data_IF_330638467889
#
_entry.id   IF_330638467889
#
_cell.length_a   1.000
_cell.length_b   1.000
_cell.length_c   1.000
_cell.angle_alpha   90.00
_cell.angle_beta   90.00
_cell.angle_gamma   90.00
#
_symmetry.space_group_name_H-M   'P 1'
#
loop_
_entity.id
_entity.type
_entity.pdbx_description
1 polymer ?
#
# COMPACT_ATOMS: atom_id res chain seq x y z
N UNK A 1 -68.67 15.89 -103.54
CA UNK A 1 -69.28 16.14 -102.05
C UNK A 1 -68.88 15.06 -101.11
N UNK A 2 -69.19 16.31 -100.25
CA UNK A 2 -69.05 16.08 -98.51
C UNK A 2 -68.39 14.78 -97.96
N UNK A 3 -66.83 14.35 -97.04
CA UNK A 3 -67.30 14.48 -95.82
C UNK A 3 -66.18 15.03 -94.82
N UNK A 4 -65.86 15.81 -94.06
CA UNK A 4 -65.44 16.22 -92.61
C UNK A 4 -64.19 15.18 -91.95
N UNK A 5 -63.55 15.47 -91.52
CA UNK A 5 -62.79 15.45 -90.72
C UNK A 5 -62.92 15.51 -89.43
N UNK A 6 -62.60 14.82 -88.39
CA UNK A 6 -62.12 15.01 -87.01
C UNK A 6 -61.28 14.69 -86.31
N UNK A 7 -60.31 15.77 -86.04
CA UNK A 7 -59.15 15.59 -85.38
C UNK A 7 -59.29 15.10 -83.97
N UNK A 8 -58.08 14.07 -83.65
CA UNK A 8 -58.05 13.47 -82.14
C UNK A 8 -57.28 14.44 -81.63
N UNK A 9 -57.19 14.74 -80.29
CA UNK A 9 -56.49 15.75 -79.53
C UNK A 9 -56.33 14.93 -78.84
N UNK A 10 -54.75 13.89 -78.75
CA UNK A 10 -54.79 13.48 -77.12
C UNK A 10 -53.70 14.18 -77.37
N UNK A 11 -54.11 15.01 -75.59
CA UNK A 11 -52.81 15.41 -74.87
C UNK A 11 -51.73 14.68 -74.48
N UNK A 12 -50.50 15.07 -74.99
CA UNK A 12 -49.49 14.98 -74.11
C UNK A 12 -49.50 14.96 -73.28
N UNK A 13 -49.25 14.33 -71.67
CA UNK A 13 -49.44 14.97 -70.76
C UNK A 13 -48.01 14.68 -70.05
N UNK A 14 -46.82 15.67 -69.64
CA UNK A 14 -45.30 14.99 -69.57
C UNK A 14 -45.50 14.06 -68.66
N UNK A 15 -44.90 12.96 -68.63
CA UNK A 15 -44.70 12.51 -67.40
C UNK A 15 -43.37 12.03 -66.82
N UNK A 16 -43.03 13.34 -66.80
CA UNK A 16 -41.25 13.77 -66.73
C UNK A 16 -41.92 14.45 -65.07
N UNK A 17 -42.68 14.98 -65.07
CA UNK A 17 -42.75 16.02 -63.74
C UNK A 17 -43.08 15.10 -62.18
N UNK A 18 -43.40 13.89 -62.45
CA UNK A 18 -43.84 13.06 -61.07
C UNK A 18 -42.54 11.75 -60.73
N UNK A 19 -41.53 11.57 -61.80
CA UNK A 19 -40.32 10.45 -61.51
C UNK A 19 -39.28 11.47 -60.71
N UNK A 20 -39.22 12.94 -61.36
CA UNK A 20 -38.65 13.66 -60.15
C UNK A 20 -38.91 14.14 -58.86
N UNK A 21 -40.01 14.52 -58.37
CA UNK A 21 -40.63 14.42 -57.12
C UNK A 21 -40.67 13.09 -56.28
N UNK A 22 -40.49 12.19 -57.04
CA UNK A 22 -40.07 10.36 -56.18
C UNK A 22 -39.22 10.69 -56.14
N UNK A 23 -38.00 10.79 -57.36
CA UNK A 23 -36.55 10.33 -56.28
C UNK A 23 -35.87 11.62 -55.29
N UNK A 24 -36.59 13.01 -55.67
CA UNK A 24 -36.56 13.88 -54.24
C UNK A 24 -36.78 13.72 -53.18
N UNK A 25 -37.85 13.28 -53.31
CA UNK A 25 -37.97 12.56 -52.02
C UNK A 25 -37.46 11.52 -51.46
N UNK A 26 -37.23 10.45 -52.10
CA UNK A 26 -36.13 9.00 -51.83
C UNK A 26 -35.24 9.43 -51.38
N UNK A 27 -34.44 10.54 -52.29
CA UNK A 27 -33.47 11.40 -51.43
C UNK A 27 -32.91 12.21 -50.45
N UNK A 28 -34.19 13.07 -50.03
CA UNK A 28 -34.30 13.18 -48.85
C UNK A 28 -34.93 12.49 -47.72
N UNK A 29 -35.67 11.44 -47.79
CA UNK A 29 -35.31 10.24 -47.03
C UNK A 29 -34.20 9.83 -46.61
N UNK A 30 -33.43 9.31 -47.51
CA UNK A 30 -31.98 8.80 -47.51
C UNK A 30 -31.12 9.41 -46.84
N UNK A 31 -30.97 10.72 -47.51
CA UNK A 31 -30.34 11.78 -46.56
C UNK A 31 -30.76 12.23 -44.81
N UNK A 32 -31.84 11.95 -44.73
CA UNK A 32 -32.68 11.75 -43.24
C UNK A 32 -32.21 11.08 -42.79
N UNK A 33 -32.31 9.63 -43.22
CA UNK A 33 -32.17 7.84 -42.83
C UNK A 33 -30.33 8.65 -42.62
N UNK A 34 -29.56 8.73 -42.98
CA UNK A 34 -28.21 8.46 -43.40
C UNK A 34 -28.20 9.42 -41.76
N UNK A 35 -28.81 10.57 -41.45
CA UNK A 35 -28.56 11.82 -40.84
C UNK A 35 -28.83 11.30 -39.15
N UNK A 36 -29.46 10.46 -39.17
CA UNK A 36 -30.08 9.88 -37.40
C UNK A 36 -29.09 8.66 -37.37
N UNK A 37 -28.55 8.00 -37.85
CA UNK A 37 -27.23 7.11 -37.77
C UNK A 37 -26.00 7.97 -37.23
N UNK A 38 -25.56 8.80 -36.85
CA UNK A 38 -24.67 9.34 -36.24
C UNK A 38 -25.00 9.79 -34.72
N UNK A 39 -25.53 8.82 -34.23
CA UNK A 39 -25.03 8.96 -32.91
C UNK A 39 -23.79 9.07 -32.46
N UNK A 40 -23.39 10.60 -32.07
CA UNK A 40 -22.23 10.82 -31.47
C UNK A 40 -22.04 9.12 -30.78
N UNK A 41 -20.93 8.51 -31.22
CA UNK A 41 -20.38 7.91 -30.28
C UNK A 41 -19.77 8.48 -28.97
N UNK A 42 -20.35 8.21 -27.90
CA UNK A 42 -19.85 8.65 -26.73
C UNK A 42 -18.58 8.46 -26.84
N UNK A 43 -17.57 8.88 -27.00
CA UNK A 43 -16.14 8.87 -26.76
C UNK A 43 -15.72 8.28 -25.32
N UNK A 44 -15.84 7.16 -25.10
CA UNK A 44 -15.43 6.95 -23.41
C UNK A 44 -14.15 7.41 -22.96
N UNK A 45 -14.26 8.41 -22.37
CA UNK A 45 -13.36 9.62 -21.55
C UNK A 45 -12.71 8.62 -20.40
N UNK A 46 -11.44 8.76 -20.53
CA UNK A 46 -11.13 8.36 -19.45
C UNK A 46 -10.68 9.41 -18.38
N UNK A 47 -9.68 8.92 -17.31
CA UNK A 47 -9.15 10.13 -16.63
C UNK A 47 -8.17 9.65 -15.80
N UNK A 48 -6.79 10.62 -16.40
CA UNK A 48 -5.46 10.10 -15.78
C UNK A 48 -5.21 11.07 -14.67
N UNK A 49 -5.10 9.82 -13.38
CA UNK A 49 -4.26 10.32 -12.22
C UNK A 49 -2.78 10.23 -12.08
N UNK A 50 -1.90 11.33 -12.65
CA UNK A 50 -0.36 11.28 -12.87
C UNK A 50 0.06 11.18 -11.72
N UNK A 51 1.27 10.50 -11.33
CA UNK A 51 1.81 9.95 -9.87
C UNK A 51 3.69 10.51 -10.25
N UNK A 52 3.50 11.24 -11.16
CA UNK A 52 4.81 12.55 -11.51
C UNK A 52 4.59 13.62 -10.58
N UNK A 53 6.02 14.83 -11.18
CA UNK A 53 6.02 15.84 -10.09
C UNK A 53 4.76 16.83 -10.53
N UNK A 54 3.77 16.71 -11.48
CA UNK A 54 2.23 17.34 -12.25
C UNK A 54 1.26 17.13 -10.85
N UNK A 55 1.67 15.84 -9.83
CA UNK A 55 0.66 16.05 -9.22
C UNK A 55 0.88 16.84 -8.23
N UNK A 56 -0.29 17.05 -7.62
CA UNK A 56 -0.37 18.21 -6.31
C UNK A 56 -0.28 17.93 -4.67
N UNK A 57 -0.99 16.98 -5.40
CA UNK A 57 -1.28 16.08 -4.04
C UNK A 57 -0.95 14.26 -4.37
N UNK A 58 0.11 13.75 -4.26
CA UNK A 58 0.36 12.00 -4.44
C UNK A 58 -0.40 11.12 -3.26
N UNK A 59 -0.71 11.45 -1.79
CA UNK A 59 -1.07 10.75 -1.03
C UNK A 59 -2.61 10.80 -1.21
N UNK A 60 -3.17 11.53 -1.66
CA UNK A 60 -4.42 11.95 -1.68
C UNK A 60 -5.29 11.13 -3.06
N UNK A 61 -4.19 11.34 -4.15
CA UNK A 61 -4.43 10.31 -5.09
C UNK A 61 -4.86 8.55 -5.06
N UNK A 62 -4.27 7.91 -3.92
CA UNK A 62 -4.43 6.80 -3.66
C UNK A 62 -6.02 6.72 -2.64
N UNK A 63 -5.94 7.75 -2.05
CA UNK A 63 -7.36 7.96 -1.70
C UNK A 63 -8.58 7.93 -2.82
N UNK A 64 -8.30 8.34 -3.35
CA UNK A 64 -9.32 8.87 -4.88
C UNK A 64 -9.91 7.53 -5.85
N UNK A 65 -8.08 6.74 -5.78
CA UNK A 65 -8.49 5.32 -6.60
C UNK A 65 -8.83 4.37 -5.79
N UNK A 66 -8.49 4.59 -4.03
CA UNK A 66 -9.54 3.70 -3.07
C UNK A 66 -10.91 4.07 -3.09
N UNK A 67 -11.64 4.84 -2.71
CA UNK A 67 -12.41 6.05 -3.18
C UNK A 67 -13.21 5.02 -4.19
N UNK A 68 -12.65 5.10 -5.75
CA UNK A 68 -13.35 4.57 -7.05
C UNK A 68 -13.66 2.97 -6.44
N UNK A 69 -12.58 2.42 -6.10
CA UNK A 69 -13.11 0.74 -5.68
C UNK A 69 -14.27 0.63 -4.70
N UNK A 70 -14.06 1.60 -3.62
CA UNK A 70 -14.77 1.59 -2.86
C UNK A 70 -16.75 1.41 -3.08
N UNK A 71 -16.92 2.72 -4.44
CA UNK A 71 -18.10 2.96 -4.99
C UNK A 71 -18.04 1.58 -6.55
N UNK A 72 -17.46 0.61 -6.45
CA UNK A 72 -17.55 -0.26 -7.67
C UNK A 72 -17.01 -0.10 -8.62
N UNK A 73 -16.35 0.83 -8.92
CA UNK A 73 -15.59 1.53 -9.99
C UNK A 73 -14.18 0.43 -10.09
N UNK A 74 -12.93 0.26 -10.96
CA UNK A 74 -11.92 0.16 -11.25
C UNK A 74 -11.10 0.60 -11.86
N UNK A 75 -9.91 0.94 -11.58
CA UNK A 75 -8.89 1.55 -11.46
C UNK A 75 -7.45 0.50 -12.38
N UNK A 76 -6.79 1.34 -13.47
CA UNK A 76 -5.79 0.73 -14.25
C UNK A 76 -4.52 1.43 -13.61
N UNK A 77 -3.98 0.73 -12.93
CA UNK A 77 -2.36 1.00 -12.21
C UNK A 77 -1.37 0.76 -13.40
N UNK A 78 -0.98 1.75 -13.71
CA UNK A 78 -0.02 1.87 -15.23
C UNK A 78 1.48 1.84 -14.21
N UNK A 79 2.13 0.72 -14.21
CA UNK A 79 3.49 0.62 -13.68
C UNK A 79 4.60 1.30 -13.84
N UNK A 80 4.96 1.38 -13.79
CA UNK A 80 6.50 2.84 -13.98
C UNK A 80 5.84 4.08 -14.70
N UNK A 81 4.59 4.30 -15.38
CA UNK A 81 4.52 4.89 -16.39
C UNK A 81 3.49 6.37 -15.60
N UNK A 82 4.72 7.73 -15.56
CA UNK A 82 5.05 8.99 -14.58
C UNK A 82 4.83 8.49 -13.29
N UNK A 83 5.65 7.92 -12.81
CA UNK A 83 5.44 7.25 -11.17
C UNK A 83 4.45 6.53 -10.89
N UNK A 84 4.08 5.68 -11.40
CA UNK A 84 2.82 4.65 -11.06
C UNK A 84 1.23 5.30 -11.31
N UNK A 85 0.89 5.55 -12.51
CA UNK A 85 -0.40 7.04 -12.24
C UNK A 85 -1.30 5.59 -12.40
N UNK A 86 -2.79 6.53 -11.95
CA UNK A 86 -4.32 5.67 -11.81
C UNK A 86 -4.90 5.51 -13.28
N UNK A 87 -5.35 5.16 -14.20
CA UNK A 87 -6.19 5.34 -15.01
C UNK A 87 -7.39 4.95 -15.06
N UNK A 88 -8.72 5.49 -14.86
CA UNK A 88 -10.02 5.45 -14.70
C UNK A 88 -10.93 5.65 -15.78
N UNK A 89 -12.05 5.32 -15.65
CA UNK A 89 -13.30 5.67 -16.62
C UNK A 89 -13.78 7.31 -16.20
N UNK A 90 -13.76 7.65 -16.66
CA UNK A 90 -14.41 9.18 -16.35
C UNK A 90 -15.79 9.23 -15.99
N UNK A 91 -15.97 9.81 -14.97
CA UNK A 91 -17.50 10.26 -14.38
C UNK A 91 -16.95 11.22 -14.13
N UNK A 92 -18.58 12.18 -13.75
CA UNK A 92 -18.39 13.69 -13.45
C UNK A 92 -18.34 13.28 -11.92
N UNK A 93 -18.24 12.40 -10.88
CA UNK A 93 -18.50 12.08 -9.87
C UNK A 93 -16.83 11.85 -9.47
N UNK A 94 -16.17 11.06 -9.94
CA UNK A 94 -14.76 10.99 -9.96
C UNK A 94 -14.20 12.16 -9.92
N UNK A 95 -14.53 12.85 -11.13
CA UNK A 95 -13.42 14.00 -11.34
C UNK A 95 -14.15 15.19 -10.47
N UNK A 96 -15.67 15.34 -10.23
CA UNK A 96 -15.45 16.45 -8.79
C UNK A 96 -14.72 15.39 -7.75
N UNK A 97 -14.95 14.23 -7.41
CA UNK A 97 -14.19 13.82 -5.82
C UNK A 97 -12.66 14.10 -5.97
N UNK A 98 -12.15 14.32 -7.17
CA UNK A 98 -10.51 14.66 -7.59
C UNK A 98 -10.60 16.05 -7.13
N UNK A 99 -11.32 16.68 -7.53
CA UNK A 99 -11.46 18.62 -7.44
C UNK A 99 -11.14 19.21 -5.88
N UNK A 100 -12.07 18.36 -4.81
CA UNK A 100 -12.52 18.06 -3.56
C UNK A 100 -11.57 18.05 -2.83
N UNK A 101 -10.56 16.94 -3.16
CA UNK A 101 -9.69 16.61 -2.29
C UNK A 101 -8.32 17.27 -2.88
N UNK A 102 -8.54 17.71 -4.03
CA UNK A 102 -7.49 18.21 -4.54
C UNK A 102 -6.50 18.04 -5.53
N UNK A 103 -6.59 16.61 -5.91
CA UNK A 103 -5.65 15.32 -6.66
C UNK A 103 -5.95 16.39 -7.92
N UNK A 104 -4.92 16.47 -8.74
CA UNK A 104 -4.44 16.68 -9.82
C UNK A 104 -5.05 15.38 -10.87
N UNK A 105 -5.54 15.84 -12.05
CA UNK A 105 -6.19 14.74 -13.23
C UNK A 105 -6.25 15.05 -14.51
N UNK A 106 -6.21 14.07 -15.39
CA UNK A 106 -6.19 14.70 -16.67
C UNK A 106 -6.98 13.66 -17.45
N UNK A 107 -8.18 14.74 -17.80
CA UNK A 107 -9.18 14.16 -18.89
C UNK A 107 -8.89 13.08 -20.33
N UNK A 108 -8.87 12.36 -20.73
CA UNK A 108 -8.56 11.66 -21.80
C UNK A 108 -9.67 11.59 -23.09
N UNK A 109 -9.62 11.64 -24.14
CA UNK A 109 -10.66 11.24 -25.19
C UNK A 109 -10.09 9.65 -25.55
N UNK A 110 -10.89 9.02 -25.67
CA UNK A 110 -11.25 7.13 -26.20
C UNK A 110 -9.50 7.30 -27.03
N UNK A 111 -9.52 7.77 -28.01
CA UNK A 111 -8.11 7.60 -28.92
C UNK A 111 -6.64 7.76 -28.25
N UNK A 112 -6.90 9.41 -27.24
CA UNK A 112 -5.76 9.31 -26.08
C UNK A 112 -5.10 8.37 -25.29
N UNK A 113 -6.44 8.36 -24.54
CA UNK A 113 -6.43 6.53 -23.83
C UNK A 113 -5.71 5.15 -24.66
N UNK A 114 -6.59 4.83 -25.83
CA UNK A 114 -6.11 3.98 -26.53
C UNK A 114 -4.44 4.02 -26.52
N UNK A 115 -3.68 5.31 -27.20
CA UNK A 115 -2.75 5.49 -27.39
C UNK A 115 -1.60 5.39 -26.23
N UNK A 116 -2.23 5.81 -25.11
CA UNK A 116 -1.29 5.44 -23.46
C UNK A 116 -1.24 3.81 -23.65
N UNK A 117 -2.22 3.62 -23.60
CA UNK A 117 -2.34 1.71 -23.12
C UNK A 117 -1.36 1.46 -24.44
N UNK A 118 -0.99 1.31 -25.84
CA UNK A 118 -0.39 1.18 -26.65
C UNK A 118 1.61 1.12 -26.01
N UNK A 119 1.50 2.68 -25.74
CA UNK A 119 2.38 3.10 -25.36
C UNK A 119 3.06 2.31 -23.76
N UNK A 120 2.39 2.30 -23.06
CA UNK A 120 2.68 1.40 -21.64
C UNK A 120 3.24 0.25 -21.93
N UNK A 121 2.32 -0.43 -23.02
CA UNK A 121 2.32 -2.19 -23.06
C UNK A 121 3.17 -2.34 -23.99
N UNK A 122 3.99 -1.38 -24.63
CA UNK A 122 5.17 -1.54 -25.76
C UNK A 122 6.20 -2.48 -24.89
N UNK A 123 6.36 -3.42 -25.86
CA UNK A 123 7.65 -4.71 -24.84
C UNK A 123 8.67 -4.35 -24.70
N UNK A 124 9.46 -2.83 -25.57
CA UNK A 124 10.48 -2.11 -25.37
C UNK A 124 11.05 -1.59 -24.26
N UNK A 125 9.67 -0.78 -23.78
CA UNK A 125 9.73 -0.08 -22.37
C UNK A 125 9.54 -1.57 -21.28
N UNK A 126 10.06 -0.21 -19.99
CA UNK A 126 9.57 -1.19 -18.33
C UNK A 126 8.52 -0.67 -17.75
N UNK A 127 7.29 -0.53 -18.26
CA UNK A 127 5.95 -0.25 -17.95
C UNK A 127 4.84 -1.23 -17.99
N UNK A 128 3.43 -1.45 -17.75
CA UNK A 128 2.49 -2.46 -17.52
C UNK A 128 1.93 -1.54 -16.94
N UNK A 129 0.42 -2.70 -17.17
CA UNK A 129 -0.79 -2.50 -16.56
C UNK A 129 -1.39 -3.56 -15.53
N UNK A 130 -1.58 -2.68 -14.24
CA UNK A 130 -2.61 -3.83 -13.29
C UNK A 130 -3.78 -3.04 -12.84
N UNK A 131 -4.72 -4.08 -12.90
CA UNK A 131 -5.93 -4.19 -12.77
C UNK A 131 -6.21 -3.96 -10.92
N UNK A 132 -6.65 -2.81 -10.94
CA UNK A 132 -7.15 -3.03 -8.82
C UNK A 132 -8.40 -2.99 -9.37
N UNK A 133 -9.38 -4.22 -8.79
CA UNK A 133 -10.74 -5.00 -8.93
C UNK A 133 -11.17 -5.26 -7.51
N UNK A 134 -11.06 -4.47 -6.24
CA UNK A 134 -11.51 -4.79 -5.13
C UNK A 134 -10.95 -3.67 -4.24
N UNK A 135 -11.83 -3.27 -3.70
CA UNK A 135 -11.40 -2.44 -2.31
C UNK A 135 -10.75 -3.10 -1.17
N UNK A 136 -9.58 -3.25 -0.51
CA UNK A 136 -9.03 -4.12 0.54
C UNK A 136 -9.88 -3.30 1.94
N UNK A 137 -9.85 -4.21 2.70
CA UNK A 137 -10.47 -4.51 3.77
C UNK A 137 -9.29 -4.27 4.98
N UNK A 138 -9.14 -3.35 5.49
CA UNK A 138 -7.82 -2.53 6.48
C UNK A 138 -8.00 -3.25 8.01
N UNK A 139 -6.94 -3.43 8.23
CA UNK A 139 -6.84 -3.93 9.92
C UNK A 139 -5.64 -3.12 10.49
N UNK A 140 -5.66 -2.47 11.53
CA UNK A 140 -4.68 -1.77 12.10
C UNK A 140 -4.49 -2.17 13.59
N UNK A 141 -3.17 -2.64 13.83
CA UNK A 141 -3.50 -3.49 15.25
C UNK A 141 -2.68 -2.58 16.24
N UNK A 142 -3.09 -2.27 17.11
CA UNK A 142 -3.14 -1.00 18.32
C UNK A 142 -3.90 -1.16 19.55
N UNK A 143 -3.30 -0.95 20.51
CA UNK A 143 -4.05 -1.58 21.95
C UNK A 143 -5.09 -0.47 22.06
N UNK A 144 -6.38 -1.36 23.33
CA UNK A 144 -7.49 -0.20 22.87
C UNK A 144 -7.05 0.72 24.11
N UNK A 145 -8.25 2.01 23.55
CA UNK A 145 -7.52 3.54 24.68
C UNK A 145 -6.66 3.64 24.01
N UNK A 146 -5.46 3.21 23.27
CA UNK A 146 -4.61 4.25 22.78
C UNK A 146 -4.84 4.64 21.52
N UNK A 147 -4.52 6.08 21.07
CA UNK A 147 -4.55 6.63 19.51
C UNK A 147 -3.03 6.14 19.50
N UNK A 148 -2.88 5.39 18.19
CA UNK A 148 -1.25 5.56 17.65
C UNK A 148 -1.14 7.30 17.28
N UNK A 149 -0.37 7.75 18.49
CA UNK A 149 -0.51 9.19 18.20
C UNK A 149 0.78 9.77 17.34
N UNK A 150 1.53 9.04 16.67
CA UNK A 150 2.31 9.20 16.09
C UNK A 150 2.82 7.80 14.69
N UNK A 151 2.00 7.15 14.78
CA UNK A 151 1.39 6.01 13.67
C UNK A 151 2.25 6.53 12.23
N UNK A 152 2.75 6.64 11.56
CA UNK A 152 3.04 7.29 10.03
C UNK A 152 1.76 6.81 9.28
N UNK A 153 1.66 5.09 9.27
CA UNK A 153 0.29 4.57 8.71
C UNK A 153 -0.66 5.05 8.71
N UNK A 154 -1.07 5.38 10.09
CA UNK A 154 -3.21 5.26 10.07
C UNK A 154 -2.78 7.40 9.98
N UNK A 155 -1.87 7.77 10.10
CA UNK A 155 -1.75 9.37 9.24
C UNK A 155 -1.78 9.43 7.82
N UNK A 156 -1.32 8.55 7.25
CA UNK A 156 -1.68 8.35 5.70
C UNK A 156 -3.07 8.01 5.79
N UNK A 157 -3.18 7.26 5.94
CA UNK A 157 -5.10 6.68 6.15
C UNK A 157 -5.88 7.73 6.06
N UNK A 158 -5.67 8.40 7.49
CA UNK A 158 -6.41 9.76 7.75
C UNK A 158 -6.37 10.46 6.77
N UNK A 159 -4.87 11.06 6.20
CA UNK A 159 -4.66 12.13 5.44
C UNK A 159 -5.82 11.70 3.76
N UNK A 160 -5.22 10.61 3.82
CA UNK A 160 -5.88 9.80 2.51
C UNK A 160 -7.17 9.72 1.83
N UNK A 161 -8.16 9.79 2.87
CA UNK A 161 -9.65 9.53 3.42
C UNK A 161 -9.78 7.55 3.27
N UNK A 162 -8.91 6.73 3.91
CA UNK A 162 -9.02 5.76 3.43
C UNK A 162 -9.32 4.80 4.90
N UNK A 163 -10.38 4.17 5.06
CA UNK A 163 -11.15 3.29 6.23
C UNK A 163 -10.23 2.42 6.79
N UNK A 164 -10.31 2.24 8.05
CA UNK A 164 -9.34 1.02 8.66
C UNK A 164 -10.38 0.75 9.89
N UNK A 165 -9.90 -0.49 9.82
CA UNK A 165 -10.70 -1.08 11.73
C UNK A 165 -9.61 -1.48 12.67
N UNK A 166 -9.23 -0.79 14.02
CA UNK A 166 -8.54 -1.34 14.97
C UNK A 166 -9.14 -2.80 15.29
N UNK A 167 -7.97 -3.23 15.24
CA UNK A 167 -8.13 -4.44 15.68
C UNK A 167 -6.60 -5.03 17.17
N UNK A 168 -6.92 -5.66 18.18
CA UNK A 168 -6.28 -6.04 19.24
C UNK A 168 -5.90 -7.16 19.30
N UNK A 169 -5.30 -8.04 20.32
CA UNK A 169 -4.94 -9.22 20.97
C UNK A 169 -5.88 -10.42 20.91
N UNK A 170 -7.27 -10.23 21.40
CA UNK A 170 -8.50 -10.58 21.13
C UNK A 170 -8.82 -10.46 19.91
N UNK A 171 -9.12 -9.83 19.08
CA UNK A 171 -9.33 -9.91 17.59
C UNK A 171 -8.36 -10.89 16.73
N UNK A 172 -7.17 -10.62 17.23
CA UNK A 172 -6.08 -11.35 16.13
C UNK A 172 -6.47 -13.32 16.66
N UNK A 173 -6.21 -13.47 18.21
CA UNK A 173 -6.44 -14.56 18.94
C UNK A 173 -7.73 -15.85 18.76
N UNK A 174 -8.89 -14.60 18.21
CA UNK A 174 -10.24 -14.97 18.09
C UNK A 174 -10.29 -15.32 16.32
N UNK A 175 -9.26 -15.05 15.43
CA UNK A 175 -9.28 -15.40 14.37
C UNK A 175 -9.81 -14.54 13.36
N UNK A 176 -10.22 -12.93 13.71
CA UNK A 176 -11.24 -12.11 13.21
C UNK A 176 -9.97 -11.78 11.83
N UNK A 177 -8.84 -12.02 11.87
CA UNK A 177 -7.85 -11.48 10.77
C UNK A 177 -8.16 -12.24 9.48
N UNK A 178 -8.97 -13.29 9.17
CA UNK A 178 -9.53 -13.93 8.35
C UNK A 178 -10.44 -12.88 7.48
N UNK A 179 -10.97 -11.71 8.17
CA UNK A 179 -11.86 -10.81 7.78
C UNK A 179 -11.43 -9.84 6.97
N UNK A 180 -10.02 -9.67 7.18
CA UNK A 180 -8.98 -8.74 6.41
C UNK A 180 -8.11 -8.96 5.09
N UNK A 181 -8.15 -8.44 4.37
CA UNK A 181 -6.86 -8.30 3.58
C UNK A 181 -5.37 -8.05 3.90
N UNK A 182 -5.85 -7.04 4.66
CA UNK A 182 -4.15 -5.99 4.93
C UNK A 182 -4.23 -5.83 6.65
N UNK A 183 -3.01 -5.91 7.03
CA UNK A 183 -2.66 -6.04 8.33
C UNK A 183 -1.78 -5.29 8.47
N UNK A 184 -1.58 -3.63 8.91
CA UNK A 184 -0.04 -3.12 9.72
C UNK A 184 -0.44 -3.63 11.42
N UNK A 185 1.44 -3.10 11.39
CA UNK A 185 1.49 -3.32 12.64
C UNK A 185 2.89 -2.10 13.31
N UNK A 186 2.70 -1.32 13.75
CA UNK A 186 3.85 -0.69 13.99
C UNK A 186 4.62 -0.26 14.31
N UNK A 187 4.42 0.03 16.01
CA UNK A 187 6.20 -0.18 16.80
C UNK A 187 5.55 -0.94 18.14
N UNK A 188 4.68 -1.98 17.64
CA UNK A 188 4.11 -3.03 18.83
C UNK A 188 5.77 -3.84 19.06
N UNK A 189 5.33 -4.29 20.62
CA UNK A 189 6.49 -5.52 20.88
C UNK A 189 5.90 -6.56 21.12
N UNK A 190 6.05 -7.27 20.37
CA UNK A 190 5.72 -8.78 20.31
C UNK A 190 6.64 -9.52 21.16
N UNK A 191 7.62 -9.30 22.51
CA UNK A 191 8.61 -10.30 22.96
C UNK A 191 8.06 -10.12 24.40
N UNK A 192 7.31 -9.01 24.69
CA UNK A 192 6.63 -8.75 25.82
C UNK A 192 8.05 -8.21 27.11
N UNK A 193 8.56 -6.90 26.23
CA UNK A 193 9.49 -6.32 27.08
C UNK A 193 9.36 -4.97 27.28
N UNK A 194 8.11 -4.65 26.76
CA UNK A 194 7.12 -3.40 26.98
C UNK A 194 7.94 -2.44 25.92
N UNK A 195 8.26 -2.88 24.60
CA UNK A 195 8.92 -1.53 23.89
C UNK A 195 10.25 -1.44 24.32
N UNK A 196 11.16 -2.10 24.90
CA UNK A 196 12.67 -1.53 25.63
C UNK A 196 12.49 -0.47 26.02
N UNK A 197 11.51 0.02 26.65
CA UNK A 197 11.02 1.69 26.82
C UNK A 197 11.80 1.62 28.80
N UNK A 198 11.88 0.50 29.18
CA UNK A 198 12.06 0.51 30.73
C UNK A 198 13.35 1.46 31.48
N UNK A 199 14.54 1.43 30.54
CA UNK A 199 15.44 2.25 30.76
C UNK A 199 15.15 3.78 31.42
N UNK A 200 14.80 4.29 30.50
CA UNK A 200 14.33 5.75 30.46
C UNK A 200 12.60 6.11 30.79
N UNK A 201 11.85 5.03 30.63
CA UNK A 201 10.40 5.24 30.77
C UNK A 201 9.77 4.54 32.16
N UNK A 202 10.35 3.92 32.98
CA UNK A 202 9.84 2.87 33.93
C UNK A 202 9.18 3.49 35.14
N UNK A 203 9.60 5.17 35.17
CA UNK A 203 8.76 5.26 35.87
C UNK A 203 7.52 6.87 35.95
N UNK A 204 7.32 6.52 34.33
CA UNK A 204 6.36 7.23 33.60
C UNK A 204 5.14 6.84 33.59
N UNK A 205 4.10 7.51 34.30
CA UNK A 205 2.36 7.37 34.19
C UNK A 205 2.30 6.41 33.07
N UNK A 206 2.36 6.76 32.07
CA UNK A 206 1.71 6.17 31.00
C UNK A 206 2.78 4.54 30.33
N UNK A 207 3.92 4.45 30.95
CA UNK A 207 4.43 2.87 30.38
C UNK A 207 3.79 1.69 31.95
N UNK A 208 3.78 2.62 32.86
CA UNK A 208 2.86 1.66 33.79
C UNK A 208 1.79 1.55 33.66
N UNK A 209 0.70 2.33 32.92
CA UNK A 209 -0.09 2.29 32.54
C UNK A 209 -0.55 1.19 31.58
N UNK A 210 0.57 1.33 30.80
CA UNK A 210 0.67 -0.04 29.41
C UNK A 210 1.15 -0.94 30.30
N UNK A 211 1.62 -1.27 30.98
CA UNK A 211 1.95 -2.28 31.22
C UNK A 211 0.87 -3.09 32.05
N UNK A 212 0.51 -2.13 33.35
CA UNK A 212 -1.05 -2.90 33.60
C UNK A 212 -1.92 -3.27 32.78
N UNK A 213 -2.02 -2.55 31.64
CA UNK A 213 -3.20 -3.03 30.54
C UNK A 213 -2.92 -4.21 29.97
N UNK A 214 -1.33 -4.70 29.45
CA UNK A 214 -1.02 -5.81 28.93
C UNK A 214 -1.11 -6.93 29.89
N UNK A 215 -0.83 -6.77 31.27
CA UNK A 215 -0.33 -7.82 31.93
C UNK A 215 -2.07 -8.32 32.67
N UNK A 216 -3.04 -7.35 32.28
CA UNK A 216 -4.58 -7.54 32.48
C UNK A 216 -5.26 -8.11 31.53
N UNK A 217 -4.69 -8.05 30.23
CA UNK A 217 -4.89 -8.18 29.27
C UNK A 217 -4.69 -10.00 28.67
N UNK A 218 -3.37 -10.33 29.00
CA UNK A 218 -2.65 -11.09 28.68
C UNK A 218 -3.69 -12.75 30.28
N UNK A 219 -3.62 -12.09 30.79
CA UNK A 219 -4.48 -12.83 32.10
C UNK A 219 -6.24 -12.77 32.01
N UNK A 220 -6.37 -12.14 31.10
CA UNK A 220 -8.25 -12.47 30.70
C UNK A 220 -7.85 -13.29 29.38
N UNK A 221 -7.19 -13.47 28.74
CA UNK A 221 -7.07 -14.13 27.50
C UNK A 221 -6.52 -15.67 27.75
N UNK A 222 -6.03 -16.05 29.58
CA UNK A 222 -5.92 -17.35 30.30
C UNK A 222 -4.24 -17.38 29.91
N UNK A 223 -3.43 -16.40 29.71
CA UNK A 223 -1.98 -16.37 29.54
C UNK A 223 -1.68 -16.26 30.97
N UNK A 224 -0.54 -16.72 31.25
CA UNK A 224 0.60 -15.98 32.61
C UNK A 224 1.23 -15.00 32.34
N UNK A 225 1.61 -14.72 31.73
CA UNK A 225 2.67 -13.85 31.13
C UNK A 225 2.08 -13.01 29.95
N UNK A 226 2.59 -11.66 29.51
CA UNK A 226 2.53 -10.72 28.43
C UNK A 226 3.65 -11.46 27.33
N UNK A 227 4.44 -11.57 27.37
CA UNK A 227 5.80 -12.63 26.69
C UNK A 227 4.84 -13.71 26.20
N UNK A 228 4.15 -14.71 26.68
CA UNK A 228 3.50 -15.89 25.75
C UNK A 228 2.40 -15.34 24.96
N UNK A 229 1.51 -14.57 25.48
CA UNK A 229 0.29 -13.94 24.70
C UNK A 229 1.04 -13.18 23.75
N UNK A 230 1.89 -12.50 23.80
CA UNK A 230 2.38 -11.55 22.36
C UNK A 230 3.04 -13.01 21.39
N UNK A 231 3.88 -13.83 21.59
CA UNK A 231 4.13 -15.24 20.86
C UNK A 231 2.47 -15.89 20.05
N UNK A 232 1.83 -16.39 21.01
CA UNK A 232 0.86 -16.69 20.44
C UNK A 232 0.01 -15.59 19.23
N UNK A 233 -0.23 -14.36 19.32
CA UNK A 233 -0.33 -12.91 18.99
C UNK A 233 0.39 -13.20 17.19
N UNK A 234 1.74 -13.31 17.64
CA UNK A 234 2.96 -13.07 16.78
C UNK A 234 2.27 -14.56 15.90
N UNK A 235 2.32 -15.66 16.27
CA UNK A 235 1.56 -16.83 15.25
C UNK A 235 0.62 -17.02 14.73
N UNK A 236 -0.29 -16.56 15.42
CA UNK A 236 -1.61 -16.18 14.73
C UNK A 236 -1.69 -15.18 13.61
N UNK A 237 -0.98 -14.34 13.85
CA UNK A 237 -0.36 -13.29 12.30
C UNK A 237 0.20 -14.21 11.50
N UNK A 238 1.04 -15.03 11.83
CA UNK A 238 1.61 -16.09 11.03
C UNK A 238 1.00 -16.58 9.75
N UNK A 239 0.16 -17.22 11.01
CA UNK A 239 -1.12 -17.84 10.39
C UNK A 239 -2.14 -17.21 9.43
N UNK A 240 -1.88 -16.00 9.77
CA UNK A 240 -3.03 -15.29 9.04
C UNK A 240 -2.15 -14.82 7.34
N UNK A 241 -1.00 -14.50 7.60
CA UNK A 241 0.01 -14.27 5.90
C UNK A 241 0.09 -15.99 5.25
N UNK A 242 0.03 -16.85 6.52
CA UNK A 242 0.10 -18.09 5.48
C UNK A 242 -0.83 -18.36 4.75
N UNK A 243 -1.95 -18.56 5.79
CA UNK A 243 -3.74 -18.30 4.81
C UNK A 243 -4.06 -17.09 3.71
N UNK A 244 -3.35 -16.25 3.17
CA UNK A 244 -3.42 -15.20 2.33
C UNK A 244 -3.48 -13.87 2.68
N UNK A 245 -3.10 -13.55 3.54
CA UNK A 245 -3.09 -11.97 4.52
C UNK A 245 -1.85 -11.49 4.34
N UNK A 246 -1.74 -9.98 3.95
CA UNK A 246 -0.82 -9.55 3.42
C UNK A 246 -0.33 -8.70 4.78
N UNK A 247 0.87 -8.40 5.69
CA UNK A 247 1.20 -7.93 6.37
C UNK A 247 2.31 -6.52 6.46
N UNK A 248 2.02 -5.35 6.72
CA UNK A 248 2.39 -4.64 6.97
C UNK A 248 3.21 -4.02 7.93
N UNK A 249 4.42 -3.90 8.25
CA UNK A 249 4.88 -3.74 9.33
C UNK A 249 6.08 -2.77 9.57
N UNK A 250 6.21 -1.70 10.51
CA UNK A 250 7.17 -0.67 10.48
C UNK A 250 7.67 -1.00 11.91
N UNK A 251 8.89 -0.05 12.19
CA UNK A 251 9.66 0.29 13.38
C UNK A 251 10.13 -0.97 14.10
N UNK A 252 9.95 -0.84 15.63
CA UNK A 252 10.26 -2.24 16.10
C UNK A 252 8.97 -3.07 15.96
N UNK A 253 8.00 -3.05 15.28
CA UNK A 253 7.35 -4.44 14.85
C UNK A 253 7.67 -5.42 14.03
N UNK A 254 9.16 -5.10 13.31
CA UNK A 254 9.52 -5.82 12.42
C UNK A 254 10.20 -6.91 13.25
N UNK A 255 11.94 -6.36 13.82
CA UNK A 255 12.38 -7.39 14.33
C UNK A 255 11.99 -7.82 15.65
N UNK A 256 10.72 -7.56 16.46
CA UNK A 256 10.06 -7.97 17.72
C UNK A 256 9.76 -8.80 17.35
N UNK A 257 8.61 -8.70 16.33
CA UNK A 257 7.80 -10.09 15.62
C UNK A 257 9.03 -11.38 15.35
N UNK A 258 9.57 -10.66 14.58
CA UNK A 258 10.79 -12.69 14.56
C UNK A 258 11.34 -12.81 15.40
N UNK A 259 11.49 -11.93 16.55
CA UNK A 259 12.35 -12.58 17.51
C UNK A 259 11.35 -13.05 18.33
N UNK A 260 9.88 -12.73 18.58
CA UNK A 260 9.34 -13.46 19.35
C UNK A 260 8.89 -14.92 18.77
N UNK A 261 9.09 -15.04 17.39
CA UNK A 261 8.44 -16.10 16.41
C UNK A 261 9.89 -17.02 16.84
N UNK A 262 11.36 -16.71 17.01
CA UNK A 262 12.61 -17.47 17.30
C UNK A 262 12.63 -17.70 17.99
N UNK A 263 11.94 -17.10 19.47
CA UNK A 263 11.93 -17.19 21.00
C UNK A 263 10.66 -18.26 21.35
N UNK A 264 10.08 -18.71 20.30
CA UNK A 264 8.67 -19.20 20.60
C UNK A 264 8.07 -20.15 21.81
N UNK A 265 9.38 -21.19 22.11
CA UNK A 265 9.36 -21.92 23.12
C UNK A 265 10.76 -21.30 23.91
N UNK A 266 11.26 -20.47 23.92
CA UNK A 266 12.42 -19.83 25.02
C UNK A 266 11.59 -18.36 25.85
N UNK A 267 11.61 -18.26 27.09
CA UNK A 267 11.82 -17.03 27.79
C UNK A 267 12.96 -16.39 27.58
N UNK A 268 12.81 -14.96 27.01
CA UNK A 268 14.04 -13.97 26.93
C UNK A 268 13.79 -12.78 27.73
N UNK A 269 12.79 -12.64 28.37
CA UNK A 269 12.26 -11.46 29.07
C UNK A 269 13.16 -11.47 30.45
N UNK A 270 13.65 -10.49 31.12
CA UNK A 270 14.59 -10.21 32.17
C UNK A 270 13.31 -10.21 33.64
N UNK A 271 13.95 -10.59 34.72
CA UNK A 271 13.26 -10.48 35.34
C UNK A 271 12.05 -8.91 36.05
N UNK A 272 13.07 -7.48 35.15
CA UNK A 272 12.35 -6.42 34.99
C UNK A 272 11.16 -5.67 34.04
N UNK A 273 10.33 -7.14 33.43
CA UNK A 273 9.70 -6.95 32.49
C UNK A 273 8.57 -8.11 32.78
N UNK A 274 9.20 -9.40 33.81
CA UNK A 274 7.64 -10.14 34.20
C UNK A 274 7.66 -10.91 35.21
N UNK A 275 8.77 -10.46 36.24
CA UNK A 275 9.14 -10.59 37.59
C UNK A 275 10.06 -12.43 37.71
N UNK A 276 10.62 -13.23 36.49
CA UNK A 276 11.44 -13.93 37.18
C UNK A 276 12.31 -14.07 35.85
N UNK A 277 13.49 -14.77 36.13
CA UNK A 277 14.29 -15.01 35.11
C UNK A 277 14.23 -15.77 34.18
N UNK A 278 15.02 -14.52 32.88
CA UNK A 278 15.23 -15.25 31.43
C UNK A 278 15.87 -16.63 31.46
N UNK A 279 15.85 -17.11 30.20
CA UNK A 279 16.26 -18.42 30.21
C UNK A 279 17.46 -18.88 30.11
N UNK A 280 18.41 -19.67 30.67
CA UNK A 280 20.24 -19.51 30.82
C UNK A 280 20.03 -20.11 29.13
N UNK A 281 21.11 -19.62 28.69
CA UNK A 281 21.51 -19.84 27.47
C UNK A 281 20.40 -19.50 26.28
N UNK A 282 19.47 -18.58 26.52
CA UNK A 282 18.17 -18.16 25.50
C UNK A 282 18.61 -17.93 23.89
N UNK A 283 19.91 -17.25 24.25
CA UNK A 283 20.38 -17.35 22.40
C UNK A 283 20.69 -18.32 21.64
N UNK A 284 21.16 -19.44 22.25
CA UNK A 284 21.48 -20.93 21.50
C UNK A 284 19.89 -21.60 21.31
N UNK A 285 18.88 -21.16 22.01
CA UNK A 285 17.78 -21.80 21.97
C UNK A 285 16.85 -21.75 20.75
N UNK A 286 16.83 -20.48 20.23
CA UNK A 286 16.37 -19.72 19.12
C UNK A 286 16.16 -20.62 18.04
N UNK A 287 15.14 -20.67 17.37
CA UNK A 287 14.63 -21.10 16.40
C UNK A 287 14.57 -20.57 14.58
N UNK A 288 15.23 -20.00 14.43
CA UNK A 288 15.02 -19.10 13.38
C UNK A 288 14.96 -19.86 11.59
N UNK A 289 14.01 -21.19 11.95
CA UNK A 289 13.37 -21.79 11.21
C UNK A 289 11.99 -21.14 10.98
N UNK A 290 11.75 -20.41 12.04
CA UNK A 290 10.45 -19.89 12.74
C UNK A 290 10.17 -18.39 12.21
N UNK A 291 11.28 -18.20 11.95
CA UNK A 291 10.98 -16.45 11.70
C UNK A 291 10.96 -16.54 10.16
N UNK A 292 10.43 -14.82 9.72
CA UNK A 292 9.97 -14.82 8.19
C UNK A 292 10.95 -14.25 7.73
N UNK A 293 11.74 -13.26 8.16
CA UNK A 293 12.65 -12.43 7.29
C UNK A 293 14.36 -12.51 7.72
N UNK A 294 14.47 -12.57 9.04
CA UNK A 294 15.68 -12.87 9.83
C UNK A 294 16.41 -14.13 10.14
N UNK A 295 17.54 -14.06 10.49
CA UNK A 295 18.42 -15.36 10.75
C UNK A 295 19.65 -15.06 11.05
N UNK A 296 20.37 -16.01 12.43
CA UNK A 296 21.72 -15.51 13.29
C UNK A 296 21.85 -14.36 13.71
N UNK A 297 20.64 -13.69 14.27
CA UNK A 297 21.11 -12.69 14.55
C UNK A 297 21.32 -12.62 16.40
N UNK A 298 21.58 -11.70 17.15
CA UNK A 298 21.92 -11.59 18.31
C UNK A 298 21.10 -10.80 19.03
N UNK A 299 20.76 -11.60 20.27
CA UNK A 299 19.60 -10.70 21.17
C UNK A 299 20.25 -9.72 21.48
N UNK A 300 19.60 -8.59 22.44
CA UNK A 300 20.41 -7.75 23.21
C UNK A 300 19.29 -7.61 24.36
N UNK A 301 19.61 -9.30 25.37
CA UNK A 301 18.95 -9.44 26.48
C UNK A 301 18.92 -7.74 27.88
N UNK A 302 20.38 -6.80 27.21
CA UNK A 302 20.75 -5.88 28.74
C UNK A 302 18.83 -4.96 28.77
N UNK A 303 17.83 -4.96 29.52
CA UNK A 303 17.04 -4.17 29.94
C UNK A 303 16.61 -2.53 30.01
N UNK A 304 18.44 -2.19 29.72
CA UNK A 304 18.41 -0.82 30.11
C UNK A 304 18.98 -0.66 28.45
N UNK A 305 18.66 -1.17 27.36
CA UNK A 305 19.41 -0.68 26.25
C UNK A 305 17.76 -1.08 25.58
N UNK A 306 17.64 -0.43 24.33
CA UNK A 306 16.47 0.20 23.67
C UNK A 306 16.72 -0.95 22.21
N UNK A 307 18.03 -1.30 21.92
CA UNK A 307 17.98 -2.42 20.55
C UNK A 307 17.18 -3.87 20.99
N UNK A 308 16.69 -4.52 20.72
CA UNK A 308 16.04 -5.56 20.79
C UNK A 308 17.23 -7.14 20.38
N UNK A 309 18.09 -6.25 19.63
CA UNK A 309 19.00 -7.34 18.59
C UNK A 309 20.03 -6.58 17.80
N UNK A 310 20.71 -7.25 17.30
CA UNK A 310 21.65 -6.41 16.27
C UNK A 310 21.36 -6.92 14.65
N UNK A 311 20.05 -6.86 14.46
CA UNK A 311 19.13 -6.62 13.09
C UNK A 311 18.83 -5.22 12.93
N UNK A 312 18.75 -4.32 14.14
CA UNK A 312 18.63 -2.79 14.30
C UNK A 312 19.86 -2.24 13.69
N UNK A 313 20.23 -1.53 12.62
CA UNK A 313 21.49 -0.74 12.60
C UNK A 313 21.16 0.55 12.42
N UNK A 314 22.00 1.34 13.59
CA UNK A 314 22.70 0.81 14.18
C UNK A 314 22.71 0.27 15.60
N UNK A 315 23.19 -1.16 15.88
CA UNK A 315 23.24 -0.97 17.14
C UNK A 315 24.82 -0.72 17.63
N UNK A 316 24.70 0.45 18.40
CA UNK A 316 25.57 1.01 18.59
C UNK A 316 25.39 1.68 20.07
N UNK A 317 26.30 1.68 21.13
CA UNK A 317 26.13 2.23 22.27
C UNK A 317 27.54 3.43 22.44
N UNK A 318 27.18 4.65 22.38
CA UNK A 318 25.96 5.17 22.29
C UNK A 318 25.64 4.88 20.69
N UNK A 319 24.33 5.18 20.14
CA UNK A 319 23.90 5.14 18.57
C UNK A 319 24.54 6.23 17.58
N UNK A 320 25.40 6.40 16.31
CA UNK A 320 25.63 7.24 16.20
C UNK A 320 25.01 8.11 15.49
N UNK A 321 25.42 9.75 15.97
CA UNK A 321 24.31 10.60 15.07
C UNK A 321 24.21 10.44 13.82
N UNK A 322 23.22 10.30 13.08
CA UNK A 322 23.15 10.16 11.60
C UNK A 322 22.98 11.84 11.54
N UNK A 323 23.34 12.12 10.31
CA UNK A 323 23.03 13.75 9.78
C UNK A 323 21.73 13.61 8.57
N UNK A 324 20.91 14.33 9.16
CA UNK A 324 19.75 14.37 8.54
C UNK A 324 19.43 14.60 6.92
N UNK A 325 20.72 15.64 6.55
CA UNK A 325 20.91 16.28 5.15
C UNK A 325 21.75 15.34 4.33
N UNK A 326 22.33 14.22 5.04
CA UNK A 326 22.98 13.40 3.94
C UNK A 326 22.48 11.80 4.64
N UNK A 327 21.69 11.45 5.18
CA UNK A 327 20.95 9.85 5.19
C UNK A 327 19.87 9.96 4.31
N UNK A 328 20.23 9.35 3.47
CA UNK A 328 19.45 9.04 2.17
C UNK A 328 19.66 7.03 1.79
N UNK A 329 18.52 6.96 1.04
CA UNK A 329 18.69 5.41 0.70
C UNK A 329 17.80 5.12 -0.77
N UNK A 330 17.97 4.08 -1.37
CA UNK A 330 17.46 4.15 -2.56
C UNK A 330 17.00 3.23 -2.97
N UNK A 331 15.52 3.09 -3.84
CA UNK A 331 14.91 1.96 -4.09
C UNK A 331 15.72 1.25 -5.34
N UNK A 332 15.27 0.09 -5.12
CA UNK A 332 15.85 -1.04 -6.65
C UNK A 332 14.98 -0.50 -7.71
N UNK A 333 15.06 -0.54 -8.87
CA UNK A 333 14.62 -0.37 -10.07
C UNK A 333 13.92 -1.82 -10.04
N UNK A 334 12.72 -2.07 -10.72
CA UNK A 334 11.99 -3.61 -10.93
C UNK A 334 11.89 -3.27 -12.53
N UNK A 335 11.27 -4.67 -12.48
CA UNK A 335 10.43 -5.10 -13.94
C UNK A 335 9.03 -5.24 -14.04
N UNK A 336 8.64 -3.85 -14.65
CA UNK A 336 7.31 -3.56 -14.73
C UNK A 336 6.54 -5.08 -15.22
N UNK A 337 7.31 -5.86 -16.20
CA UNK A 337 6.40 -6.65 -17.10
C UNK A 337 7.12 -8.70 -16.54
N UNK A 338 7.95 -8.81 -15.87
CA UNK A 338 8.66 -9.44 -15.87
C UNK A 338 8.44 -10.05 -14.17
N UNK A 339 8.67 -9.05 -13.01
CA UNK A 339 8.59 -8.44 -11.84
C UNK A 339 7.50 -9.42 -11.19
N UNK A 340 7.61 -10.20 -10.09
CA UNK A 340 6.15 -10.26 -9.56
C UNK A 340 5.40 -9.15 -9.12
N UNK A 341 4.27 -9.19 -9.27
CA UNK A 341 3.23 -7.73 -9.06
C UNK A 341 3.87 -7.21 -7.11
N UNK A 342 4.21 -7.79 -6.35
CA UNK A 342 4.84 -7.67 -5.29
C UNK A 342 6.05 -6.53 -4.82
N UNK A 343 6.20 -6.46 -6.37
CA UNK A 343 7.72 -5.46 -6.58
C UNK A 343 7.01 -4.25 -6.81
N UNK A 344 5.89 -3.69 -7.15
CA UNK A 344 5.31 -2.55 -7.40
C UNK A 344 5.26 -1.65 -6.40
N UNK A 345 5.45 -2.74 -5.07
CA UNK A 345 5.62 -1.73 -3.85
C UNK A 345 6.72 -0.76 -3.91
N UNK A 346 7.44 -0.69 -4.93
CA UNK A 346 8.84 0.57 -5.26
C UNK A 346 8.20 1.15 -6.20
N UNK A 347 6.67 1.53 -6.43
CA UNK A 347 6.59 2.76 -7.90
C UNK A 347 6.64 3.74 -6.23
N UNK A 348 7.30 4.82 -7.03
CA UNK A 348 7.19 5.99 -6.61
C UNK A 348 7.95 7.08 -7.78
N UNK A 349 7.74 8.55 -7.42
CA UNK A 349 7.64 9.85 -8.56
C UNK A 349 9.97 9.85 -8.18
N UNK A 350 9.96 9.11 -7.09
CA UNK A 350 11.74 9.49 -7.37
C UNK A 350 11.96 8.23 -6.63
N UNK A 351 13.13 7.47 -6.85
CA UNK A 351 14.22 6.07 -6.21
C UNK A 351 14.82 6.46 -5.00
N UNK A 352 15.38 7.94 -5.08
CA UNK A 352 15.88 8.27 -3.76
C UNK A 352 15.18 8.95 -2.45
N UNK A 353 14.74 8.46 -1.74
CA UNK A 353 14.52 8.83 -0.53
C UNK A 353 15.12 8.85 0.54
N UNK A 354 14.85 10.43 1.61
CA UNK A 354 15.41 10.58 2.75
C UNK A 354 14.94 9.91 3.76
N UNK A 355 16.12 9.45 4.32
CA UNK A 355 16.34 8.29 5.59
C UNK A 355 15.49 9.36 6.98
N UNK A 356 15.04 8.24 7.36
CA UNK A 356 14.44 8.47 9.40
C UNK A 356 14.93 7.56 10.06
N UNK A 357 14.58 8.31 11.14
CA UNK A 357 14.69 7.25 12.54
C UNK A 357 13.93 6.35 13.32
N UNK A 358 14.36 5.81 14.05
CA UNK A 358 12.89 5.35 14.77
C UNK A 358 13.92 4.28 15.53
N UNK A 359 12.96 3.34 16.32
CA UNK A 359 13.72 1.70 16.88
C UNK A 359 13.64 1.45 15.45
N UNK A 360 14.47 0.20 15.10
CA UNK A 360 14.54 -0.35 14.33
C UNK A 360 14.35 0.24 12.96
N UNK A 361 15.51 1.64 13.13
CA UNK A 361 16.14 2.35 11.75
C UNK A 361 16.46 1.20 10.34
N UNK A 362 17.01 0.64 10.56
CA UNK A 362 17.22 -0.37 9.46
C UNK A 362 17.93 -1.68 10.00
N UNK A 363 17.47 -2.43 8.79
CA UNK A 363 18.10 -3.67 8.88
C UNK A 363 19.02 -4.28 8.01
N UNK A 364 20.08 -5.00 9.49
CA UNK A 364 21.67 -5.70 8.79
C UNK A 364 21.51 -6.42 7.75
N UNK A 365 22.13 -5.98 6.61
CA UNK A 365 21.54 -6.83 5.09
C UNK A 365 22.21 -8.33 5.98
N UNK A 366 23.20 -8.62 6.01
CA UNK A 366 23.63 -9.93 6.36
C UNK A 366 23.11 -10.94 7.49
N UNK A 367 21.83 -10.90 7.89
CA UNK A 367 21.01 -10.85 8.66
C UNK A 367 19.72 -11.19 8.06
N UNK A 368 19.38 -11.10 6.88
CA UNK A 368 18.08 -10.89 5.97
C UNK A 368 18.10 -12.48 5.40
N UNK A 369 17.45 -12.94 5.67
CA UNK A 369 17.33 -14.24 4.77
C UNK A 369 17.65 -14.33 3.49
N UNK A 370 17.99 -15.25 2.31
CA UNK A 370 18.03 -15.17 1.08
C UNK A 370 16.28 -15.31 0.51
N UNK A 371 15.70 -15.72 0.84
CA UNK A 371 14.46 -15.70 0.27
C UNK A 371 13.68 -14.52 0.22
N UNK A 372 14.44 -13.59 0.75
CA UNK A 372 13.33 -12.49 1.20
C UNK A 372 14.58 -10.74 0.17
N UNK A 373 13.09 -10.46 -0.63
CA UNK A 373 13.70 -9.65 -2.00
C UNK A 373 13.58 -8.13 -1.25
N UNK A 374 15.22 -7.66 -1.26
CA UNK A 374 15.64 -6.28 -0.72
C UNK A 374 15.22 -5.05 -2.17
N UNK A 375 13.84 -4.08 -1.70
CA UNK A 375 13.48 -2.99 -1.91
C UNK A 375 14.31 -1.88 -1.81
N UNK A 376 14.60 -1.72 -0.78
CA UNK A 376 15.56 -0.25 -0.71
C UNK A 376 16.70 -0.09 -0.07
N UNK A 377 17.49 0.16 0.05
CA UNK A 377 18.81 0.18 1.03
C UNK A 377 19.54 1.40 0.77
N UNK A 378 20.23 1.72 2.03
CA UNK A 378 21.57 2.71 1.95
C UNK A 378 22.71 2.01 0.96
N UNK A 379 23.07 2.30 -0.14
CA UNK A 379 24.11 1.92 -0.93
C UNK A 379 25.91 1.98 -0.57
N UNK A 380 26.04 0.85 -1.08
CA UNK A 380 27.76 0.66 0.06
C UNK A 380 27.45 0.47 1.39
N UNK A 381 26.32 -0.05 1.96
CA UNK A 381 26.33 0.17 3.14
C UNK A 381 25.82 -1.36 3.64
N UNK A 382 25.75 -2.34 4.75
CA UNK A 382 24.56 -3.04 5.52
C UNK A 382 23.73 -2.61 5.88
N UNK A 383 22.89 -1.27 5.59
CA UNK A 383 21.38 -0.93 5.79
C UNK A 383 20.70 -1.21 5.04
N UNK A 384 19.74 -1.96 4.80
CA UNK A 384 18.68 -2.25 4.85
C UNK A 384 17.41 -1.32 4.49
N UNK A 385 16.09 -0.74 4.50
CA UNK A 385 14.94 0.11 4.93
C UNK A 385 14.26 -0.47 4.34
N UNK A 386 14.00 -1.44 3.36
CA UNK A 386 12.63 -2.02 2.71
C UNK A 386 12.58 -3.42 2.38
N UNK A 387 11.88 -3.96 2.61
CA UNK A 387 11.93 -5.58 2.63
C UNK A 387 10.69 -6.12 2.18
N UNK A 388 10.46 -7.31 1.69
CA UNK A 388 9.46 -8.03 1.21
C UNK A 388 9.84 -9.65 0.70
N UNK A 389 8.80 -9.93 1.53
CA UNK A 389 8.77 -11.92 1.63
C UNK A 389 7.20 -12.48 1.40
N UNK A 390 7.32 -13.68 1.09
CA UNK A 390 6.41 -14.10 0.94
C UNK A 390 6.43 -15.38 2.08
N UNK A 391 4.97 -16.20 2.56
CA UNK A 391 4.79 -16.90 3.55
C UNK A 391 3.61 -17.43 2.89
N UNK A 392 3.66 -19.00 2.68
CA UNK A 392 2.36 -19.75 2.33
C UNK A 392 2.16 -18.83 1.05
N UNK A 393 0.69 -18.53 1.36
CA UNK A 393 0.00 -17.93 0.39
C UNK A 393 -0.17 -16.47 0.20
N UNK A 394 0.19 -16.01 0.99
CA UNK A 394 0.27 -14.31 1.64
C UNK A 394 1.56 -14.03 1.48
N UNK A 395 1.74 -12.45 2.17
CA UNK A 395 3.12 -11.48 1.56
C UNK A 395 3.01 -11.07 2.72
N UNK A 396 4.43 -10.61 3.24
CA UNK A 396 4.49 -9.02 4.10
C UNK A 396 5.47 -8.57 3.87
N UNK A 397 6.08 -6.91 3.82
CA UNK A 397 6.42 -6.05 3.68
C UNK A 397 6.75 -5.06 4.87
N UNK A 398 8.57 -5.12 5.30
CA UNK A 398 8.86 -4.50 5.85
C UNK A 398 9.42 -3.37 5.92
N UNK A 399 9.60 -1.87 6.41
CA UNK A 399 9.57 -0.59 6.87
C UNK A 399 10.34 -0.24 7.80
N UNK A 400 11.66 -0.32 7.76
CA UNK A 400 13.12 0.54 8.72
C UNK A 400 12.49 2.03 8.65
N UNK A 401 12.44 1.83 9.99
CA UNK A 401 12.15 3.69 10.31
C UNK A 401 10.95 4.03 10.60
N UNK A 402 10.60 4.98 11.59
CA UNK A 402 9.23 5.30 11.90
C UNK A 402 8.87 6.49 11.31
N UNK A 403 8.68 7.47 11.05
CA UNK A 403 7.85 8.54 10.25
C UNK A 403 9.12 8.93 8.88
N UNK A 404 8.02 8.96 7.53
CA UNK A 404 9.29 9.20 6.60
C UNK A 404 9.36 10.86 6.14
N UNK A 405 8.15 11.68 7.22
CA UNK A 405 8.89 13.11 7.18
C UNK A 405 9.74 13.73 8.55
N UNK A 406 9.12 13.06 9.75
CA UNK A 406 10.02 13.24 11.21
C UNK A 406 10.99 12.80 11.09
N UNK A 407 12.64 12.65 10.90
CA UNK A 407 13.86 12.63 10.90
C UNK A 407 13.95 11.65 12.33
N UNK A 408 13.68 12.75 13.44
CA UNK A 408 13.95 12.25 14.89
C UNK A 408 12.75 12.02 15.26
N UNK A 409 11.70 11.74 15.31
CA UNK A 409 10.25 11.85 15.95
C UNK A 409 11.15 11.33 17.44
N UNK A 410 10.51 11.95 18.85
CA UNK A 410 10.21 11.81 20.25
C UNK A 410 8.98 11.86 21.02
N UNK A 411 9.21 10.67 22.21
CA UNK A 411 7.97 10.76 22.86
C UNK A 411 7.75 12.00 23.37
N UNK A 412 5.76 12.40 22.71
CA UNK A 412 5.48 13.58 23.16
C UNK A 412 6.12 14.75 21.67
N UNK A 413 6.53 14.55 20.88
CA UNK A 413 5.90 15.49 19.82
C UNK A 413 4.76 15.47 19.17
N UNK A 414 4.74 16.76 18.44
CA UNK A 414 3.61 16.50 17.89
C UNK A 414 3.29 15.93 16.45
N UNK A 415 2.66 15.17 16.08
CA UNK A 415 2.47 14.23 14.63
C UNK A 415 2.82 15.05 13.64
N UNK A 416 3.22 14.09 12.45
CA UNK A 416 3.73 14.97 11.45
C UNK A 416 2.55 15.66 10.64
N UNK A 417 2.44 16.93 10.24
CA UNK A 417 1.46 17.60 9.15
C UNK A 417 1.26 17.18 8.00
N UNK A 418 0.49 16.27 7.48
CA UNK A 418 0.78 15.66 6.08
C UNK A 418 0.25 16.88 5.18
N UNK A 419 -0.35 17.73 5.36
CA UNK A 419 -0.77 18.64 4.39
C UNK A 419 0.62 19.76 4.20
N UNK A 420 2.01 19.62 4.49
CA UNK A 420 3.05 19.92 4.47
C UNK A 420 3.67 18.96 3.59
N UNK A 421 3.43 18.18 3.52
CA UNK A 421 4.23 16.59 2.95
C UNK A 421 3.36 15.55 2.05
N UNK A 422 2.50 16.58 1.29
CA UNK A 422 1.34 15.97 0.16
C UNK A 422 1.98 14.82 -0.61
N UNK A 423 3.46 15.23 -1.18
CA UNK A 423 4.06 14.38 -1.97
C UNK A 423 5.31 14.07 -1.49
N UNK A 424 5.13 13.40 -0.18
CA UNK A 424 6.33 13.06 0.27
C UNK A 424 6.49 11.58 0.00
N UNK A 425 7.55 11.22 -0.52
CA UNK A 425 7.87 9.80 -1.18
C UNK A 425 7.98 8.56 -0.25
N UNK A 426 8.16 9.14 0.86
CA UNK A 426 8.41 8.31 1.71
C UNK A 426 6.98 7.77 2.27
N UNK A 427 6.30 8.16 2.51
CA UNK A 427 4.51 8.32 2.99
C UNK A 427 3.56 7.56 1.51
N UNK A 428 4.03 7.67 0.48
CA UNK A 428 3.86 7.15 -0.69
C UNK A 428 3.81 6.00 -0.79
N UNK A 429 5.18 5.04 -0.46
CA UNK A 429 5.67 3.55 0.18
C UNK A 429 4.75 3.13 0.53
N UNK A 430 4.35 3.73 1.51
CA UNK A 430 3.69 3.04 2.43
C UNK A 430 1.65 3.02 1.74
N UNK A 431 1.53 3.79 1.67
CA UNK A 431 -0.22 3.71 0.25
C UNK A 431 0.31 2.58 -0.74
N UNK A 432 1.54 2.47 -1.40
CA UNK A 432 1.81 1.43 -2.31
C UNK A 432 1.37 0.51 -1.32
N UNK A 433 1.93 0.11 -0.20
CA UNK A 433 1.51 -1.35 0.18
C UNK A 433 -0.46 -1.37 0.52
N UNK A 434 -0.66 -0.27 1.05
CA UNK A 434 -2.71 -0.28 1.10
C UNK A 434 -3.02 -0.74 -0.32
N UNK A 435 -3.02 -0.49 -1.43
CA UNK A 435 -3.58 -0.65 -2.40
C UNK A 435 -3.30 -2.04 -3.18
N UNK A 436 -1.86 -2.14 -3.22
CA UNK A 436 -1.37 -3.97 -3.42
C UNK A 436 -2.58 -5.07 -3.26
N UNK A 437 -3.18 -5.23 -2.24
CA UNK A 437 -4.29 -6.17 -1.83
C UNK A 437 -5.66 -5.55 -3.23
N UNK A 438 -5.75 -4.96 -3.93
CA UNK A 438 -7.01 -4.45 -4.65
C UNK A 438 -6.45 -5.27 -6.14
N UNK A 439 -4.90 -5.47 -6.10
CA UNK A 439 -4.80 -5.58 -7.50
C UNK A 439 -4.60 -6.96 -8.09
N UNK A 440 -5.10 -7.08 -9.30
CA UNK A 440 -5.83 -8.61 -9.92
C UNK A 440 -4.08 -8.85 -10.12
N UNK A 441 -3.75 -10.54 -9.60
CA UNK A 441 -2.54 -11.21 -9.93
C UNK A 441 -2.32 -11.14 -11.19
N UNK A 442 -0.84 -10.49 -11.93
CA UNK A 442 -0.53 -10.73 -12.75
C UNK A 442 -0.24 -11.93 -13.35
N UNK A 443 -0.51 -12.36 -14.59
CA UNK A 443 0.53 -14.05 -14.85
C UNK A 443 1.53 -13.27 -15.26
N UNK A 444 2.93 -14.79 -14.47
CA UNK A 444 4.02 -13.90 -15.07
C UNK A 444 4.10 -14.62 -16.71
N UNK A 445 5.05 -13.46 -17.10
CA UNK A 445 5.80 -13.70 -18.53
C UNK A 445 6.57 -14.73 -18.33
N UNK A 446 6.63 -15.62 -18.80
CA UNK A 446 7.58 -17.19 -19.21
C UNK A 446 8.32 -16.60 -20.61
#
# INVERSE_FOLDING_TARGET
MNRHEWRDITQHVPLRIFYGHRILQLILIAVCSFSIFTSPLSAQTKLLIPMDLKQTDHLKSYGIAFWLLEHGGEADWLLNYRGGSFLCDYTDALAKECRIRGVFFEPLAAVEAASLYAEVQREDNNEDVVRLEKTPKIAVYVPPGFKPWDDAVTMALEYAEIPYTKVWDEEVLSGKLAEYDWLHLHHEDFTGQYGKFYANFRGAPWYIEQQMLYEREAKRLGYKKVSEEKKAVARAIKEYIGNGGFMFAMCSATDSYDIALAAENVDICDVMFDGDPMDRNAQAKLDFSKTLAFENFKLDLNPFRYEYSDIDLPPSDPPPIRDPNTDYFTLFEFSAKYDPVPTMLTQDHVNIIKGFMGQTTAFKKSLIKRSITILAEREGTEEVKYIHGNFGRGTFTWYGGHDPEDYQHSVGDPPTDLNLHKNSPGYRLILNNVLFPAAKKKQQKT
#
